data_IF_112354567986
#
_entry.id   IF_112354567986
#
_cell.length_a   1.000
_cell.length_b   1.000
_cell.length_c   1.000
_cell.angle_alpha   90.00
_cell.angle_beta   90.00
_cell.angle_gamma   90.00
#
_symmetry.space_group_name_H-M   'P 1'
#
loop_
_entity.id
_entity.type
_entity.pdbx_description
1 polymer ?
#
# COMPACT_ATOMS: atom_id res chain seq x y z
N UNK A 1 2.02 -31.37 -11.93
CA UNK A 1 0.87 -31.23 -12.23
C UNK A 1 0.65 -30.49 -10.65
N UNK A 2 0.86 -28.72 -10.69
CA UNK A 2 0.75 -28.04 -9.98
C UNK A 2 -1.01 -27.96 -9.34
N UNK A 3 -1.14 -28.57 -8.09
CA UNK A 3 -2.60 -28.59 -7.72
C UNK A 3 -3.24 -26.93 -7.87
N UNK A 4 -3.99 -27.07 -8.76
CA UNK A 4 -4.63 -25.48 -8.80
C UNK A 4 -5.26 -25.36 -7.43
N UNK A 5 -4.44 -24.00 -6.73
CA UNK A 5 -5.13 -23.66 -5.45
C UNK A 5 -6.24 -23.10 -5.61
N UNK A 6 -7.13 -23.47 -4.84
CA UNK A 6 -8.57 -22.91 -4.89
C UNK A 6 -8.41 -21.40 -3.95
N UNK A 7 -8.34 -20.42 -4.47
CA UNK A 7 -8.39 -19.08 -4.18
C UNK A 7 -9.23 -18.86 -3.40
N UNK A 8 -10.54 -19.33 -3.27
CA UNK A 8 -11.84 -18.76 -2.74
C UNK A 8 -11.89 -19.82 -1.20
N UNK A 9 -11.20 -21.01 -1.15
CA UNK A 9 -10.77 -21.73 -0.41
C UNK A 9 -9.72 -21.18 0.22
N UNK A 10 -8.89 -20.40 -0.03
CA UNK A 10 -7.68 -19.75 1.06
C UNK A 10 -8.48 -18.33 1.14
N UNK A 11 -8.92 -17.75 0.72
CA UNK A 11 -9.84 -16.32 0.72
C UNK A 11 -10.54 -16.51 1.97
N UNK A 12 -11.69 -17.33 2.40
CA UNK A 12 -12.05 -18.08 3.33
C UNK A 12 -11.44 -18.03 4.73
N UNK A 13 -10.50 -19.04 4.43
CA UNK A 13 -9.64 -19.75 5.70
C UNK A 13 -8.98 -18.81 6.10
N UNK A 14 -8.26 -17.71 5.17
CA UNK A 14 -7.55 -16.32 5.54
C UNK A 14 -8.56 -15.68 6.32
N UNK A 15 -9.92 -14.89 6.51
CA UNK A 15 -10.70 -14.46 7.29
C UNK A 15 -11.15 -15.32 8.24
N UNK A 16 -11.12 -16.54 8.65
CA UNK A 16 -11.46 -17.33 9.30
C UNK A 16 -10.56 -17.45 10.36
N UNK A 17 -9.26 -17.22 9.99
CA UNK A 17 -8.09 -17.37 10.54
C UNK A 17 -7.93 -15.63 11.08
N UNK A 18 -8.36 -14.97 10.57
CA UNK A 18 -8.38 -13.39 11.26
C UNK A 18 -9.07 -13.21 12.43
N UNK A 19 -10.61 -13.94 11.74
CA UNK A 19 -11.56 -13.75 13.08
C UNK A 19 -10.75 -14.60 14.70
N UNK A 20 -10.33 -15.77 14.10
CA UNK A 20 -9.44 -16.53 15.58
C UNK A 20 -9.01 -15.80 15.98
N UNK A 21 -7.56 -15.34 15.29
CA UNK A 21 -6.57 -14.39 16.10
C UNK A 21 -7.49 -13.61 17.05
N UNK A 22 -8.43 -12.74 16.41
CA UNK A 22 -9.21 -11.15 17.17
C UNK A 22 -9.74 -11.97 18.56
N UNK A 23 -10.61 -13.18 18.41
CA UNK A 23 -11.12 -13.69 19.66
C UNK A 23 -10.37 -14.24 20.38
N UNK A 24 -9.01 -14.94 20.03
CA UNK A 24 -8.32 -15.12 20.88
C UNK A 24 -7.11 -14.49 21.71
N UNK A 25 -6.85 -13.36 21.21
CA UNK A 25 -6.60 -11.94 21.61
C UNK A 25 -7.28 -11.70 23.11
N UNK A 26 -8.53 -11.04 22.20
CA UNK A 26 -9.68 -11.12 23.74
C UNK A 26 -9.64 -11.96 24.53
N UNK A 27 -9.99 -13.13 24.57
CA UNK A 27 -10.25 -14.38 25.44
C UNK A 27 -8.84 -14.29 26.48
N UNK A 28 -7.45 -14.74 25.94
CA UNK A 28 -7.07 -14.40 26.65
C UNK A 28 -6.17 -13.23 27.48
N UNK A 29 -6.83 -11.57 27.16
CA UNK A 29 -7.21 -10.83 27.58
C UNK A 29 -7.74 -10.65 28.73
N UNK A 30 -8.53 -11.31 28.57
CA UNK A 30 -9.85 -11.25 29.49
C UNK A 30 -9.15 -12.61 30.57
N UNK A 31 -8.89 -13.92 30.17
CA UNK A 31 -8.42 -14.70 31.32
C UNK A 31 -7.15 -13.98 32.38
N UNK A 32 -6.19 -13.66 31.34
CA UNK A 32 -5.23 -12.79 32.07
C UNK A 32 -5.31 -11.64 33.52
N UNK A 33 -6.51 -11.01 32.79
CA UNK A 33 -6.87 -10.12 33.85
C UNK A 33 -8.35 -10.50 35.09
N UNK A 34 -8.20 -11.70 34.70
CA UNK A 34 -9.54 -12.49 35.98
C UNK A 34 -8.53 -13.52 36.94
N UNK A 35 -7.10 -13.49 35.79
CA UNK A 35 -6.36 -14.65 37.01
C UNK A 35 -5.08 -14.20 37.84
N UNK A 36 -4.78 -12.78 36.92
CA UNK A 36 -3.44 -12.00 37.68
C UNK A 36 -4.51 -11.07 39.10
N UNK A 37 -3.79 -11.45 40.33
CA UNK A 37 -4.08 -10.86 41.14
C UNK A 37 -4.01 -9.16 41.04
N UNK A 38 -5.11 -8.32 41.35
CA UNK A 38 -4.81 -6.70 40.91
C UNK A 38 -4.10 -6.41 41.49
N UNK A 39 -3.09 -6.48 42.43
CA UNK A 39 -1.52 -6.30 42.74
C UNK A 39 -0.52 -5.99 42.23
N UNK A 40 -0.54 -7.67 41.63
CA UNK A 40 0.25 -8.00 40.42
C UNK A 40 0.12 -6.94 39.06
N UNK A 41 -1.06 -6.83 38.72
CA UNK A 41 -1.84 -6.30 37.55
C UNK A 41 -1.59 -5.12 37.34
N UNK A 42 -1.74 -4.42 38.47
CA UNK A 42 -1.31 -2.91 38.90
C UNK A 42 0.10 -2.56 38.40
N UNK A 43 1.12 -3.26 39.16
CA UNK A 43 2.69 -3.17 38.91
C UNK A 43 3.00 -3.36 37.38
N UNK A 44 2.17 -4.54 36.85
CA UNK A 44 2.97 -5.21 35.50
C UNK A 44 1.98 -5.15 34.26
N UNK A 45 0.97 -4.85 34.35
CA UNK A 45 -0.33 -4.69 33.82
C UNK A 45 0.29 -3.95 32.44
N UNK A 46 0.76 -3.29 32.08
CA UNK A 46 1.15 -2.27 31.18
C UNK A 46 2.69 -3.80 30.30
N UNK A 47 3.00 -3.53 30.67
CA UNK A 47 4.27 -4.98 30.36
C UNK A 47 3.95 -6.30 29.67
N UNK A 48 2.68 -6.50 30.31
CA UNK A 48 1.72 -7.72 29.87
C UNK A 48 0.86 -7.50 28.79
N UNK A 49 0.26 -6.18 28.69
CA UNK A 49 0.06 -5.84 27.58
C UNK A 49 0.81 -5.37 26.75
N UNK A 50 1.51 -5.04 26.65
CA UNK A 50 2.64 -4.76 25.50
C UNK A 50 3.11 -6.00 24.47
N UNK A 51 3.63 -7.03 25.81
CA UNK A 51 3.33 -8.41 25.26
C UNK A 51 2.44 -9.30 24.62
N UNK A 52 1.04 -8.48 25.02
CA UNK A 52 0.04 -9.37 24.03
C UNK A 52 0.13 -9.11 22.65
N UNK A 53 -0.05 -7.49 22.94
CA UNK A 53 -0.45 -6.78 21.73
C UNK A 53 0.81 -7.40 20.97
N UNK A 54 1.93 -7.26 21.17
CA UNK A 54 3.11 -7.60 19.94
C UNK A 54 2.99 -8.77 19.60
N UNK A 55 2.62 -10.12 20.39
CA UNK A 55 2.14 -11.32 19.65
C UNK A 55 1.38 -11.06 18.90
N UNK A 56 -0.03 -10.74 19.83
CA UNK A 56 -0.89 -10.76 19.09
C UNK A 56 -1.69 -10.05 17.96
N UNK A 57 -1.11 -8.84 18.31
CA UNK A 57 -1.62 -7.72 17.00
C UNK A 57 -0.70 -8.04 15.91
N UNK A 58 1.28 -8.91 16.02
CA UNK A 58 1.59 -9.43 14.75
C UNK A 58 0.65 -10.17 14.32
N UNK A 59 0.38 -11.63 14.66
CA UNK A 59 -0.48 -12.42 14.03
C UNK A 59 -1.83 -11.96 13.61
N UNK A 60 -2.75 -11.18 14.19
CA UNK A 60 -3.56 -10.37 13.43
C UNK A 60 -3.09 -9.78 12.35
N UNK A 61 -2.06 -8.58 12.43
CA UNK A 61 -1.45 -8.12 11.13
C UNK A 61 -1.07 -8.87 10.10
N UNK A 62 -0.61 -10.20 10.22
CA UNK A 62 -0.08 -11.09 9.34
C UNK A 62 -1.39 -11.66 8.53
N UNK A 63 -2.16 -12.07 9.37
CA UNK A 63 -3.67 -12.28 8.97
C UNK A 63 -4.62 -11.54 8.29
N UNK A 64 -4.95 -10.42 8.71
CA UNK A 64 -5.27 -9.00 7.41
C UNK A 64 -4.34 -9.22 6.47
N UNK A 65 -3.05 -9.08 6.19
CA UNK A 65 -2.13 -8.94 5.05
C UNK A 65 -2.93 -10.28 4.60
N UNK A 66 -2.38 -11.75 4.19
CA UNK A 66 -2.57 -12.59 3.99
C UNK A 66 -4.17 -12.78 3.37
N UNK A 67 -5.26 -11.98 3.87
CA UNK A 67 -6.94 -11.93 3.87
C UNK A 67 -6.54 -11.03 2.51
N UNK A 68 -5.97 -9.89 2.32
CA UNK A 68 -5.89 -9.13 1.34
C UNK A 68 -5.34 -9.39 0.38
N UNK A 69 -4.25 -10.25 0.58
CA UNK A 69 -3.08 -11.37 -0.77
C UNK A 69 -4.32 -12.36 -1.47
N UNK A 70 -5.71 -13.26 -0.61
CA UNK A 70 -6.01 -13.84 -1.38
C UNK A 70 -7.34 -13.07 -1.83
N UNK A 71 -7.59 -11.99 -1.49
CA UNK A 71 -8.53 -10.60 -2.21
C UNK A 71 -7.70 -10.29 -3.16
N UNK A 72 -6.85 -9.83 -3.52
CA UNK A 72 -5.73 -9.60 -4.56
C UNK A 72 -6.00 -10.64 -5.56
N UNK A 73 -5.52 -11.98 -5.17
CA UNK A 73 -5.03 -12.94 -6.04
C UNK A 73 -6.40 -13.73 -6.73
N UNK A 74 -7.43 -12.98 -6.73
CA UNK A 74 -8.60 -13.62 -7.67
C UNK A 74 -8.66 -12.33 -9.17
N UNK A 75 -7.93 -11.43 -9.06
CA UNK A 75 -8.15 -10.03 -10.15
C UNK A 75 -6.64 -10.38 -11.00
N UNK A 76 -5.38 -10.29 -9.92
CA UNK A 76 -4.01 -9.99 -9.93
C UNK A 76 -3.02 -11.44 -9.95
N UNK A 77 -2.07 -11.46 -10.83
CA UNK A 77 -1.28 -12.82 -10.56
C UNK A 77 -0.26 -12.79 -8.76
N UNK A 78 0.30 -13.68 -8.98
CA UNK A 78 0.98 -13.60 -7.70
C UNK A 78 2.21 -12.65 -6.97
N UNK A 79 2.86 -11.94 -7.86
CA UNK A 79 3.85 -10.87 -7.74
C UNK A 79 2.87 -9.79 -7.19
N UNK A 80 2.04 -9.59 -8.15
CA UNK A 80 1.17 -8.34 -7.31
C UNK A 80 0.44 -8.17 -5.91
N UNK A 81 -0.16 -9.21 -5.98
CA UNK A 81 -0.95 -9.76 -4.47
C UNK A 81 0.11 -9.89 -2.62
N UNK A 82 1.58 -10.31 -3.86
CA UNK A 82 2.76 -10.47 -2.42
C UNK A 82 3.21 -8.93 -2.16
N UNK A 83 2.98 -8.44 -3.34
CA UNK A 83 3.76 -6.82 -3.32
C UNK A 83 2.32 -5.98 -2.21
N UNK A 84 1.20 -6.46 -2.49
CA UNK A 84 0.36 -5.44 -1.82
C UNK A 84 0.54 -6.22 0.11
N UNK A 85 0.66 -7.55 0.00
CA UNK A 85 0.64 -8.35 1.57
C UNK A 85 1.89 -7.62 2.17
N UNK A 86 3.05 -7.21 1.81
CA UNK A 86 4.17 -6.91 2.38
C UNK A 86 4.16 -5.35 2.57
N UNK A 87 3.39 -4.58 1.79
CA UNK A 87 2.92 -3.27 2.00
C UNK A 87 2.04 -2.91 3.30
N UNK A 88 1.04 -4.44 3.36
CA UNK A 88 -0.07 -4.12 4.33
C UNK A 88 0.46 -4.58 5.56
N UNK A 89 1.78 -5.19 5.49
CA UNK A 89 2.49 -5.68 6.86
C UNK A 89 2.89 -4.79 7.32
N UNK A 90 3.74 -3.55 6.15
CA UNK A 90 4.61 -3.02 6.94
C UNK A 90 3.82 -1.99 7.68
N UNK A 91 2.37 -1.29 6.90
CA UNK A 91 1.87 -0.19 7.21
C UNK A 91 1.25 -1.10 8.55
N UNK A 92 0.53 -1.92 9.26
CA UNK A 92 0.10 -2.88 10.27
C UNK A 92 1.42 -2.78 11.06
N UNK A 93 2.34 -3.16 11.06
CA UNK A 93 3.23 -3.10 11.95
C UNK A 93 3.45 -1.81 12.52
N UNK A 94 3.78 -0.44 11.97
CA UNK A 94 3.84 0.76 11.95
C UNK A 94 2.38 1.23 12.72
N UNK A 95 1.62 1.04 12.72
CA UNK A 95 -0.01 0.88 13.02
C UNK A 95 0.28 0.42 14.67
N UNK A 96 0.27 -0.78 14.60
CA UNK A 96 0.48 -1.53 15.87
C UNK A 96 1.57 -0.59 16.88
N UNK A 97 2.57 -0.68 16.53
CA UNK A 97 3.75 0.11 17.43
C UNK A 97 3.42 1.31 18.07
N UNK A 98 2.58 2.30 16.76
CA UNK A 98 2.08 3.67 17.51
C UNK A 98 0.73 3.67 18.24
N UNK A 99 0.07 2.08 18.30
CA UNK A 99 -1.16 1.79 18.96
C UNK A 99 -0.56 1.36 20.29
N UNK A 100 0.68 0.52 20.55
CA UNK A 100 1.62 0.21 21.83
C UNK A 100 2.19 1.59 22.81
N UNK A 101 2.74 2.71 21.86
CA UNK A 101 2.98 3.51 22.13
C UNK A 101 1.93 4.65 23.09
N UNK A 102 1.34 4.80 22.14
CA UNK A 102 0.19 5.49 23.23
C UNK A 102 -0.64 4.84 24.32
N UNK A 103 -0.78 3.69 23.82
CA UNK A 103 -1.26 2.84 25.01
C UNK A 103 -0.84 3.17 26.35
N UNK A 104 0.90 3.40 26.12
CA UNK A 104 1.92 3.03 27.23
C UNK A 104 2.38 4.35 27.64
N UNK A 105 2.28 5.11 26.41
CA UNK A 105 2.88 6.78 26.62
C UNK A 105 1.94 7.90 26.74
N UNK A 106 0.62 7.39 26.57
CA UNK A 106 -0.14 8.40 26.28
C UNK A 106 -0.50 8.67 24.64
N UNK A 107 -1.55 9.27 25.03
CA UNK A 107 -2.32 9.11 23.22
C UNK A 107 -1.19 10.40 22.17
N UNK A 108 -0.38 11.13 23.09
CA UNK A 108 0.40 11.77 21.92
C UNK A 108 1.74 11.40 21.53
N UNK A 109 1.87 10.63 22.37
CA UNK A 109 3.40 9.24 22.07
C UNK A 109 2.80 8.38 20.63
N UNK A 110 1.38 8.09 20.78
CA UNK A 110 0.74 7.16 19.68
C UNK A 110 0.60 7.87 18.21
N UNK A 111 0.20 9.26 18.61
CA UNK A 111 -0.32 9.99 17.64
C UNK A 111 1.28 10.52 16.49
N UNK A 112 2.32 11.05 17.97
CA UNK A 112 4.20 11.36 17.61
C UNK A 112 4.76 10.11 16.48
N UNK A 113 4.68 8.98 16.74
CA UNK A 113 5.10 7.63 16.18
C UNK A 113 4.68 7.30 15.03
N UNK A 114 2.89 7.61 15.20
CA UNK A 114 2.08 7.56 13.53
C UNK A 114 2.26 8.34 12.73
N UNK A 115 2.90 9.90 13.57
CA UNK A 115 2.51 11.11 12.50
C UNK A 115 4.03 10.48 11.95
N UNK A 116 5.32 10.22 12.35
CA UNK A 116 6.26 10.10 11.85
C UNK A 116 6.55 8.91 11.12
N UNK A 117 6.13 7.73 11.28
CA UNK A 117 5.97 6.37 10.33
C UNK A 117 5.03 6.70 8.72
N UNK A 118 3.89 7.69 9.28
CA UNK A 118 3.05 8.13 7.85
C UNK A 118 4.15 9.43 6.98
N UNK A 119 5.44 10.05 7.59
CA UNK A 119 5.53 10.77 7.13
C UNK A 119 7.07 10.13 6.44
N UNK A 120 7.40 8.85 6.93
CA UNK A 120 8.51 8.43 5.99
C UNK A 120 7.86 7.64 5.17
N UNK A 121 6.59 7.08 4.98
CA UNK A 121 5.90 6.30 3.98
C UNK A 121 5.74 7.26 3.09
N UNK A 122 5.09 8.50 3.29
CA UNK A 122 4.30 10.04 2.59
C UNK A 122 5.75 10.27 1.48
N UNK A 123 7.11 10.32 1.99
CA UNK A 123 8.21 10.40 1.09
C UNK A 123 8.70 9.56 0.70
N UNK A 124 8.45 8.06 1.15
CA UNK A 124 8.41 6.97 0.21
C UNK A 124 7.88 6.91 -0.70
N UNK A 125 6.45 7.78 -1.17
CA UNK A 125 5.41 7.16 -1.94
C UNK A 125 5.06 8.44 -2.76
N UNK A 126 6.10 9.63 -2.59
CA UNK A 126 6.02 11.21 -2.79
C UNK A 126 6.08 11.33 -4.48
N UNK A 127 7.00 10.52 -5.16
CA UNK A 127 7.53 10.02 -6.75
C UNK A 127 6.04 9.63 -7.52
N UNK A 128 5.31 8.44 -6.74
CA UNK A 128 4.30 7.59 -7.37
C UNK A 128 3.04 8.44 -7.32
N UNK A 129 2.97 9.22 -6.21
CA UNK A 129 1.85 10.13 -5.88
C UNK A 129 1.81 11.30 -6.90
N UNK A 130 3.11 11.97 -7.19
CA UNK A 130 3.14 12.95 -8.26
C UNK A 130 3.01 12.20 -9.26
N UNK A 131 3.52 11.56 -10.04
CA UNK A 131 3.04 11.00 -10.85
C UNK A 131 1.47 11.02 -11.44
N UNK A 132 0.91 10.25 -10.74
CA UNK A 132 -0.58 10.19 -10.32
C UNK A 132 -1.44 11.37 -10.31
N UNK A 133 -1.23 12.15 -9.94
CA UNK A 133 -1.68 13.87 -9.63
C UNK A 133 -0.57 14.28 -11.46
N UNK A 134 0.08 14.35 -11.63
CA UNK A 134 0.62 14.80 -13.13
C UNK A 134 0.08 13.73 -14.17
N UNK A 135 -0.52 12.80 -14.08
CA UNK A 135 -1.33 12.16 -14.67
C UNK A 135 -2.94 12.09 -15.33
N UNK A 136 -3.42 12.42 -13.82
CA UNK A 136 -4.46 13.43 -13.46
C UNK A 136 -4.40 14.81 -14.37
N UNK A 137 -3.56 15.86 -13.95
CA UNK A 137 -3.78 17.05 -14.48
C UNK A 137 -3.77 16.84 -16.71
N UNK A 138 -2.88 15.93 -17.04
CA UNK A 138 -2.77 15.61 -18.16
C UNK A 138 -4.04 14.87 -18.86
N UNK A 139 -4.73 14.61 -18.08
CA UNK A 139 -5.88 13.76 -18.79
C UNK A 139 -7.19 14.78 -18.81
N UNK A 140 -7.09 15.84 -17.58
CA UNK A 140 -8.07 17.15 -17.52
C UNK A 140 -7.89 18.15 -18.40
N UNK A 141 -6.41 18.74 -18.39
CA UNK A 141 -6.16 20.13 -19.57
C UNK A 141 -6.08 19.26 -20.86
N UNK A 142 -4.95 18.43 -20.85
CA UNK A 142 -5.18 18.00 -22.27
C UNK A 142 -4.25 18.45 -22.82
N UNK A 143 -2.59 18.84 -22.37
CA UNK A 143 -1.54 19.36 -23.37
C UNK A 143 -1.16 18.42 -24.24
N UNK A 144 -1.23 17.09 -24.14
CA UNK A 144 -1.47 16.48 -25.25
C UNK A 144 -2.37 15.47 -25.65
N UNK A 145 -2.93 14.91 -26.64
CA UNK A 145 -4.02 14.45 -26.78
C UNK A 145 -3.21 13.23 -27.66
N UNK A 146 -3.94 11.75 -27.65
CA UNK A 146 -3.88 11.10 -28.15
C UNK A 146 -3.93 11.17 -29.77
N UNK A 147 -2.81 10.91 -30.29
CA UNK A 147 -2.98 10.90 -32.05
C UNK A 147 -2.28 12.43 -32.46
N UNK A 148 -1.60 12.98 -31.27
CA UNK A 148 -0.91 14.17 -31.40
C UNK A 148 1.01 13.45 -31.45
N UNK A 149 1.73 14.21 -32.44
CA UNK A 149 2.63 13.73 -32.57
C UNK A 149 3.82 15.10 -32.25
N UNK A 150 4.17 14.49 -30.76
CA UNK A 150 5.06 15.38 -30.34
C UNK A 150 6.64 14.90 -30.02
N UNK A 151 7.31 16.09 -29.68
CA UNK A 151 8.89 16.13 -29.09
C UNK A 151 8.28 16.26 -27.58
N UNK A 152 8.72 15.45 -26.83
CA UNK A 152 8.78 15.65 -24.96
C UNK A 152 9.77 14.79 -23.96
N UNK A 153 10.23 15.45 -23.21
CA UNK A 153 11.43 14.92 -22.46
C UNK A 153 12.57 14.02 -23.14
N UNK A 154 13.07 14.67 -24.44
CA UNK A 154 14.01 14.70 -25.54
C UNK A 154 13.49 13.29 -26.49
N UNK A 155 11.92 12.80 -26.76
CA UNK A 155 11.84 11.86 -26.97
C UNK A 155 10.16 12.45 -28.23
N UNK A 156 10.63 11.77 -29.46
CA UNK A 156 9.90 12.31 -30.68
C UNK A 156 8.82 11.33 -31.19
N UNK A 157 7.72 11.47 -31.23
CA UNK A 157 6.64 10.28 -31.82
C UNK A 157 5.02 10.78 -31.78
N UNK A 158 4.42 9.72 -31.96
CA UNK A 158 2.57 9.97 -31.87
C UNK A 158 2.27 9.28 -30.41
N UNK A 159 1.38 10.21 -29.51
CA UNK A 159 1.02 9.90 -28.23
C UNK A 159 -0.23 8.59 -28.53
N UNK A 160 0.15 7.58 -28.21
CA UNK A 160 -0.85 6.23 -28.14
C UNK A 160 -1.99 6.30 -27.29
N UNK A 161 -1.24 6.73 -26.24
CA UNK A 161 -1.95 6.14 -25.14
C UNK A 161 -1.68 7.44 -23.87
N UNK A 162 -2.63 7.70 -22.98
CA UNK A 162 -2.62 8.16 -21.54
C UNK A 162 -3.35 7.55 -19.93
N UNK A 163 -1.83 7.65 -19.42
CA UNK A 163 -2.74 6.55 -17.75
C UNK A 163 -2.23 7.72 -17.10
N UNK A 164 -2.67 7.18 -15.91
CA UNK A 164 -2.34 8.01 -14.80
C UNK A 164 -0.96 7.80 -14.42
N UNK A 165 0.04 7.37 -14.60
CA UNK A 165 1.36 7.10 -14.25
C UNK A 165 2.17 7.73 -15.44
N UNK A 166 1.91 6.77 -16.73
CA UNK A 166 2.31 7.27 -18.04
C UNK A 166 1.90 7.94 -18.93
N UNK A 167 2.72 8.78 -20.22
CA UNK A 167 2.05 8.55 -21.22
C UNK A 167 3.04 8.20 -21.99
N UNK A 168 2.41 7.29 -23.35
CA UNK A 168 2.78 6.73 -23.89
C UNK A 168 3.04 6.81 -25.63
N UNK A 169 4.58 6.86 -26.02
CA UNK A 169 5.09 7.46 -27.36
C UNK A 169 5.40 6.49 -28.19
N UNK A 170 4.83 7.04 -29.15
CA UNK A 170 5.28 5.09 -30.44
C UNK A 170 6.28 5.83 -31.42
N UNK A 171 7.37 5.73 -31.35
CA UNK A 171 8.15 6.25 -32.49
C UNK A 171 8.39 6.00 -33.94
N UNK A 172 8.76 6.43 -34.91
CA UNK A 172 8.63 5.87 -36.01
C UNK A 172 9.17 4.54 -36.54
N UNK A 173 10.27 4.06 -36.13
CA UNK A 173 10.47 3.12 -35.63
C UNK A 173 9.78 1.78 -35.27
N UNK A 174 8.63 2.31 -34.67
CA UNK A 174 7.95 1.20 -33.58
C UNK A 174 7.91 1.32 -32.10
N UNK A 175 9.37 1.83 -32.08
CA UNK A 175 9.53 1.48 -30.42
C UNK A 175 8.29 2.49 -29.68
N UNK A 176 8.06 1.98 -28.33
CA UNK A 176 7.04 2.36 -27.93
C UNK A 176 7.83 2.86 -26.30
N UNK A 177 7.51 3.98 -26.13
CA UNK A 177 8.60 5.19 -25.48
C UNK A 177 7.73 5.31 -24.16
N UNK A 178 7.40 4.97 -22.87
CA UNK A 178 6.65 5.61 -21.35
C UNK A 178 7.27 6.12 -20.93
N UNK A 179 6.63 7.46 -20.82
CA UNK A 179 7.57 9.23 -20.33
C UNK A 179 6.02 9.42 -18.95
N UNK A 180 6.86 9.32 -18.10
CA UNK A 180 5.95 9.53 -16.48
C UNK A 180 5.72 10.46 -16.83
N UNK A 181 4.18 10.92 -16.08
CA UNK A 181 3.60 11.88 -16.44
C UNK A 181 4.07 13.11 -16.08
N UNK A 182 4.81 13.30 -14.77
CA UNK A 182 5.60 14.44 -13.64
C UNK A 182 6.62 14.89 -14.91
N UNK A 183 7.17 14.12 -15.44
CA UNK A 183 8.08 14.36 -16.83
C UNK A 183 7.50 15.07 -17.87
N UNK A 184 6.33 14.76 -18.68
CA UNK A 184 5.77 15.27 -19.23
C UNK A 184 5.44 16.64 -19.03
N UNK A 185 4.77 16.97 -17.62
CA UNK A 185 4.01 18.37 -17.09
C UNK A 185 5.81 19.21 -17.03
N UNK A 186 6.70 18.78 -16.94
CA UNK A 186 7.88 19.21 -16.15
C UNK A 186 8.58 19.88 -17.29
N UNK A 187 8.31 19.27 -18.45
CA UNK A 187 9.22 19.15 -19.50
C UNK A 187 8.55 20.01 -20.35
N UNK A 188 9.43 20.77 -21.36
CA UNK A 188 8.80 21.30 -22.80
C UNK A 188 8.54 20.49 -23.41
N UNK A 189 7.28 21.12 -24.26
CA UNK A 189 6.45 20.02 -25.12
C UNK A 189 6.41 20.43 -26.81
N UNK A 190 6.88 19.87 -27.59
CA UNK A 190 6.68 20.66 -28.79
C UNK A 190 5.63 20.20 -29.70
N UNK A 191 4.60 20.37 -29.74
CA UNK A 191 3.80 19.53 -30.97
C UNK A 191 4.64 20.08 -32.77
N UNK A 192 4.32 19.01 -33.50
CA UNK A 192 5.32 19.00 -34.61
C UNK A 192 3.89 18.35 -35.25
N UNK A 193 3.44 19.56 -36.43
CA UNK A 193 2.18 19.32 -37.79
C UNK A 193 2.96 18.36 -38.68
N UNK A 194 2.48 17.32 -38.50
CA UNK A 194 2.88 16.34 -39.50
C UNK A 194 2.54 16.46 -40.61
N UNK A 195 4.09 16.81 -41.97
CA UNK A 195 3.74 17.53 -43.21
C UNK A 195 2.85 15.90 -44.16
N UNK A 196 1.54 16.36 -44.35
CA UNK A 196 0.71 15.24 -45.54
C UNK A 196 1.80 15.21 -46.56
#
# INVERSE_FOLDING_TARGET
>A
MSKEVDVKAQFRNSIVRLIIWIVIYIIVGAVIKALVPDKIYADYGSYINIALALFFGYMIVSAFANTVYWSMRFRYGHPQAAAIRSIMIILGIGALLAGIAGGVAGGAAGVALGGFIGLVIGFATQQVLGQAIAGLFVLIVRPVKIGDYVTVAGETGEVVDVTSLFTFIKKDDGTLVLIPNNMLIGSKIYHIKKQQ
#
